data_IF_776963606190
#
_entry.id   IF_776963606190
#
_cell.length_a   1.000
_cell.length_b   1.000
_cell.length_c   1.000
_cell.angle_alpha   90.00
_cell.angle_beta   90.00
_cell.angle_gamma   90.00
#
_symmetry.space_group_name_H-M   'P 1'
#
loop_
_entity.id
_entity.type
_entity.pdbx_description
1 polymer ?
#
# COMPACT_ATOMS: atom_id res chain seq x y z
N UNK A 1 -38.75 -12.81 -4.05
CA UNK A 1 -37.71 -12.69 -4.40
C UNK A 1 -36.71 -12.40 -3.70
N UNK A 2 -35.60 -12.91 -2.68
CA UNK A 2 -35.10 -12.36 -1.99
C UNK A 2 -33.68 -11.57 -2.89
N UNK A 3 -33.60 -10.37 -3.00
CA UNK A 3 -31.88 -9.85 -3.32
C UNK A 3 -30.91 -10.31 -2.82
N UNK A 4 -30.24 -11.23 -3.66
CA UNK A 4 -28.59 -11.88 -3.70
C UNK A 4 -28.23 -10.85 -3.03
N UNK A 5 -27.04 -11.80 -1.84
CA UNK A 5 -25.78 -10.81 -1.20
C UNK A 5 -25.08 -10.50 -2.12
N UNK A 6 -24.89 -9.21 -2.70
CA UNK A 6 -23.76 -8.45 -3.67
C UNK A 6 -22.80 -8.37 -2.37
N UNK A 7 -23.07 -8.85 -1.09
CA UNK A 7 -21.86 -8.18 -0.04
C UNK A 7 -20.15 -9.06 -0.19
N UNK A 8 -20.35 -10.09 -1.16
CA UNK A 8 -18.92 -10.92 -1.16
C UNK A 8 -17.77 -10.27 -1.92
N UNK A 9 -18.08 -9.71 -3.08
CA UNK A 9 -17.14 -8.82 -3.92
C UNK A 9 -16.74 -7.34 -3.82
N UNK A 10 -17.61 -6.63 -2.61
CA UNK A 10 -17.01 -5.51 -2.98
C UNK A 10 -15.81 -5.36 -1.80
N UNK A 11 -15.32 -5.99 -1.48
CA UNK A 11 -14.15 -5.85 0.13
C UNK A 11 -13.04 -6.34 -0.99
N UNK A 12 -12.62 -7.75 -1.66
CA UNK A 12 -11.72 -7.88 -2.39
C UNK A 12 -11.02 -6.91 -3.52
N UNK A 13 -12.26 -6.16 -4.33
CA UNK A 13 -11.87 -5.01 -5.11
C UNK A 13 -11.58 -3.41 -4.47
N UNK A 14 -11.66 -3.33 -3.06
CA UNK A 14 -10.95 -2.39 -2.34
C UNK A 14 -9.77 -2.28 -1.92
N UNK A 15 -9.69 -3.73 -1.65
CA UNK A 15 -7.97 -4.14 -1.35
C UNK A 15 -6.79 -3.96 -2.43
N UNK A 16 -7.33 -4.61 -3.42
CA UNK A 16 -6.75 -4.45 -4.73
C UNK A 16 -6.95 -2.98 -5.17
N UNK A 17 -7.64 -2.17 -5.21
CA UNK A 17 -7.74 -0.80 -5.63
C UNK A 17 -7.14 0.13 -4.73
N UNK A 18 -6.84 -0.24 -3.12
CA UNK A 18 -5.84 0.14 -2.76
C UNK A 18 -4.60 0.09 -2.84
N UNK A 19 -4.15 -1.24 -2.85
CA UNK A 19 -2.65 -1.34 -2.96
C UNK A 19 -2.39 -0.56 -4.67
N UNK A 20 -3.36 -0.86 -5.41
CA UNK A 20 -2.82 -0.37 -6.72
C UNK A 20 -2.83 1.31 -6.70
N UNK A 21 -3.26 1.92 -5.78
CA UNK A 21 -2.88 3.32 -5.93
C UNK A 21 -1.53 3.38 -5.23
N UNK A 22 -1.08 2.57 -4.26
CA UNK A 22 -0.53 2.66 -3.25
C UNK A 22 0.66 2.10 -4.75
N UNK A 23 1.09 1.12 -5.26
CA UNK A 23 2.09 1.24 -6.39
C UNK A 23 2.07 2.49 -7.58
N UNK A 24 0.99 3.01 -7.72
CA UNK A 24 1.32 3.72 -8.73
C UNK A 24 1.68 5.09 -7.99
N UNK A 25 1.59 5.18 -7.35
CA UNK A 25 2.20 5.96 -6.50
C UNK A 25 4.12 6.17 -6.15
N UNK A 26 4.44 4.88 -6.43
CA UNK A 26 5.53 4.53 -6.00
C UNK A 26 6.75 4.62 -7.51
N UNK A 27 5.39 4.12 -8.60
CA UNK A 27 5.51 3.85 -9.97
C UNK A 27 6.16 5.54 -10.21
N UNK A 28 5.40 6.37 -9.83
CA UNK A 28 5.31 8.05 -10.23
C UNK A 28 6.64 8.47 -9.81
N UNK A 29 7.15 8.30 -8.74
CA UNK A 29 8.04 8.82 -8.14
C UNK A 29 9.12 7.73 -8.96
N UNK A 30 8.94 7.01 -9.12
CA UNK A 30 10.33 5.76 -9.32
C UNK A 30 10.38 6.78 -11.08
N UNK A 31 9.41 6.85 -11.77
CA UNK A 31 9.45 7.60 -12.99
C UNK A 31 9.81 9.00 -13.13
N UNK A 32 9.60 9.96 -11.87
CA UNK A 32 10.27 11.01 -12.09
C UNK A 32 11.64 11.06 -11.24
N UNK A 33 12.78 10.10 -10.96
CA UNK A 33 13.80 9.93 -10.17
C UNK A 33 13.62 10.65 -8.64
N UNK A 34 12.36 10.97 -8.06
CA UNK A 34 12.50 10.99 -6.94
C UNK A 34 13.05 10.24 -5.78
N UNK A 35 12.88 9.11 -6.11
CA UNK A 35 13.39 7.52 -5.55
C UNK A 35 14.06 6.65 -6.35
N UNK A 36 15.10 5.97 -6.00
CA UNK A 36 15.78 5.18 -6.48
C UNK A 36 14.94 3.62 -7.04
N UNK A 37 15.29 2.61 -7.96
CA UNK A 37 14.68 1.95 -8.60
C UNK A 37 14.24 0.85 -7.43
N UNK A 38 15.82 0.61 -6.80
CA UNK A 38 16.05 -0.55 -5.90
C UNK A 38 15.16 0.44 -4.55
N UNK A 39 14.89 1.25 -3.90
CA UNK A 39 13.33 1.98 -3.28
C UNK A 39 12.47 1.23 -3.87
N UNK A 40 12.17 1.73 -4.87
CA UNK A 40 10.44 1.53 -5.47
C UNK A 40 10.09 0.07 -5.58
N UNK A 41 11.52 -0.86 -5.71
CA UNK A 41 11.03 -2.73 -5.61
C UNK A 41 10.70 -2.86 -4.34
N UNK A 42 11.61 -2.02 -3.60
CA UNK A 42 11.47 -2.92 -2.19
C UNK A 42 10.19 -2.40 -1.41
N UNK A 43 9.47 -1.26 -1.68
CA UNK A 43 8.63 -0.78 -0.92
C UNK A 43 7.27 -1.93 -1.89
N UNK A 44 7.52 -2.12 -3.27
CA UNK A 44 6.57 -2.81 -3.65
C UNK A 44 6.28 -4.75 -3.30
N UNK A 45 7.52 -4.76 -3.24
CA UNK A 45 7.79 -6.48 -2.59
C UNK A 45 7.57 -6.26 -0.88
N UNK A 46 7.75 -5.63 0.17
CA UNK A 46 7.62 -5.23 0.98
C UNK A 46 5.84 -5.46 1.24
N UNK A 47 4.97 -4.48 0.95
CA UNK A 47 3.71 -4.81 0.27
C UNK A 47 3.01 -5.49 0.12
N UNK A 48 3.35 -6.15 -0.48
CA UNK A 48 2.75 -7.33 -1.34
C UNK A 48 2.97 -8.85 -0.49
N UNK A 49 4.02 -8.76 0.72
CA UNK A 49 4.26 -9.34 1.28
C UNK A 49 3.35 -9.43 2.84
N UNK A 50 3.20 -8.02 2.58
CA UNK A 50 2.65 -8.02 4.27
C UNK A 50 1.02 -8.09 4.08
N UNK A 51 0.72 -8.02 2.72
CA UNK A 51 -0.60 -8.13 2.32
C UNK A 51 -0.75 -9.58 2.25
N UNK A 52 -0.40 -10.23 0.99
CA UNK A 52 -0.29 -11.55 0.61
C UNK A 52 -0.19 -12.65 1.93
N UNK A 53 0.89 -12.06 2.88
CA UNK A 53 1.30 -13.56 4.36
C UNK A 53 0.42 -12.88 5.87
N UNK A 54 -0.10 -11.76 5.49
CA UNK A 54 -1.65 -10.96 6.46
C UNK A 54 -0.47 -10.97 7.74
N UNK A 55 0.58 -9.93 7.43
CA UNK A 55 1.66 -9.89 8.54
C UNK A 55 1.60 -8.55 9.01
N UNK A 56 0.26 -7.45 8.37
CA UNK A 56 0.51 -6.48 8.91
C UNK A 56 1.18 -5.25 8.04
N UNK A 57 0.89 -3.71 8.06
CA UNK A 57 1.34 -2.92 7.37
C UNK A 57 2.41 -2.59 8.08
N UNK A 58 2.92 -3.15 9.37
CA UNK A 58 3.91 -2.04 10.04
C UNK A 58 5.38 -2.31 9.55
N UNK A 59 5.23 -3.46 8.69
CA UNK A 59 6.95 -3.83 8.53
C UNK A 59 6.89 -2.29 6.61
N UNK A 60 5.89 -2.10 6.71
CA UNK A 60 5.61 -1.20 5.09
C UNK A 60 6.18 0.18 6.09
N UNK A 61 5.45 0.61 7.14
CA UNK A 61 6.09 2.04 7.83
C UNK A 61 6.89 2.39 7.96
N UNK A 62 7.78 1.01 8.72
CA UNK A 62 8.78 0.94 9.52
C UNK A 62 9.92 1.29 8.03
N UNK A 63 9.66 0.45 6.56
CA UNK A 63 10.21 0.86 6.03
C UNK A 63 10.71 2.26 5.18
N UNK A 64 9.48 3.11 5.06
CA UNK A 64 9.02 4.28 4.21
C UNK A 64 9.94 5.01 4.89
N UNK A 65 9.60 4.89 6.47
CA UNK A 65 10.34 5.58 7.60
C UNK A 65 11.83 5.65 7.60
N UNK A 66 12.75 4.57 7.59
CA UNK A 66 14.07 4.01 6.99
C UNK A 66 14.30 4.99 6.03
N UNK A 67 13.26 4.79 4.76
CA UNK A 67 13.84 5.32 3.06
C UNK A 67 13.90 6.45 3.14
N UNK A 68 13.11 7.73 4.12
CA UNK A 68 13.30 9.16 4.50
C UNK A 68 14.47 9.32 5.29
N UNK A 69 14.78 8.67 6.43
CA UNK A 69 15.98 8.92 7.05
C UNK A 69 17.13 8.44 6.50
N UNK A 70 17.44 7.52 5.48
CA UNK A 70 18.87 7.71 4.69
C UNK A 70 18.42 8.71 3.06
N UNK A 71 17.75 9.46 3.59
CA UNK A 71 17.36 10.44 2.22
C UNK A 71 17.13 10.06 1.34
N UNK A 72 16.67 8.73 0.79
CA UNK A 72 16.21 7.89 -0.04
C UNK A 72 14.50 8.28 -0.44
N UNK A 73 13.95 9.07 0.08
CA UNK A 73 12.65 9.36 0.06
C UNK A 73 12.51 10.34 0.50
N UNK A 74 11.72 11.37 -0.38
CA UNK A 74 11.04 13.02 -0.16
C UNK A 74 10.32 12.70 0.80
N UNK A 75 10.42 13.96 1.40
CA UNK A 75 9.10 14.20 2.96
C UNK A 75 7.56 14.32 2.26
N UNK A 76 7.62 14.81 1.04
CA UNK A 76 6.25 14.81 0.57
C UNK A 76 5.89 13.32 0.22
N UNK A 77 6.46 12.76 -0.79
CA UNK A 77 6.00 11.51 -1.19
C UNK A 77 6.29 10.33 0.36
N UNK A 78 7.00 10.62 1.40
CA UNK A 78 6.51 9.92 2.65
C UNK A 78 5.71 9.87 3.10
N UNK A 79 4.89 11.19 3.01
CA UNK A 79 3.68 11.41 3.17
C UNK A 79 2.58 10.98 2.56
N UNK A 80 2.57 11.22 1.61
CA UNK A 80 1.50 10.29 0.39
C UNK A 80 1.53 8.79 0.79
N UNK A 81 2.75 8.09 0.72
CA UNK A 81 2.63 6.72 0.72
C UNK A 81 2.25 6.26 2.02
N UNK A 82 2.76 6.99 3.14
CA UNK A 82 1.77 6.26 4.51
C UNK A 82 0.30 6.61 4.90
N UNK A 83 0.06 7.78 3.89
CA UNK A 83 -1.64 7.93 3.73
C UNK A 83 -2.41 7.18 2.58
N UNK A 84 -1.39 6.48 1.82
CA UNK A 84 -2.13 5.67 0.70
C UNK A 84 -1.69 3.97 1.57
N UNK A 85 -1.10 4.11 2.40
CA UNK A 85 -1.20 2.77 3.42
C UNK A 85 -2.01 2.43 4.25
N UNK A 86 -2.51 4.00 4.69
CA UNK A 86 -3.69 3.76 6.11
C UNK A 86 -4.87 3.36 5.13
N UNK A 87 -5.02 3.75 4.06
CA UNK A 87 -6.46 3.27 2.82
C UNK A 87 -6.53 1.50 2.23
N UNK A 88 -4.82 0.81 2.71
CA UNK A 88 -4.65 -0.41 2.27
C UNK A 88 -5.36 -0.51 3.67
N UNK A 89 -4.98 -0.34 4.88
CA UNK A 89 -5.12 -1.01 6.33
C UNK A 89 -6.47 -0.89 6.35
N UNK A 90 -7.37 0.06 6.25
CA UNK A 90 -8.78 0.33 6.63
C UNK A 90 -9.40 -0.55 5.01
N UNK A 91 -9.04 -0.69 4.00
CA UNK A 91 -9.74 -1.71 3.10
C UNK A 91 -9.08 -3.28 3.67
N UNK A 92 -8.39 -3.82 4.43
CA UNK A 92 -7.75 -4.88 4.73
C UNK A 92 -8.98 -5.22 5.87
N UNK A 93 -9.05 -4.39 7.15
CA UNK A 93 -9.72 -4.24 8.05
C UNK A 93 -10.96 -4.52 7.61
N UNK A 94 -11.84 -3.81 6.59
CA UNK A 94 -13.14 -4.15 6.59
C UNK A 94 -13.75 -5.26 5.57
N UNK A 95 -12.72 -5.78 4.97
CA UNK A 95 -12.29 -7.08 4.59
C UNK A 95 -12.44 -8.39 5.00
N UNK A 96 -11.85 -8.08 6.60
CA UNK A 96 -11.79 -9.17 7.77
C UNK A 96 -12.57 -9.21 8.46
N UNK A 97 -13.49 -8.26 8.71
CA UNK A 97 -14.73 -7.55 9.56
C UNK A 97 -16.30 -8.72 8.45
N UNK A 98 -15.70 -8.89 7.31
CA UNK A 98 -16.37 -9.62 6.18
C UNK A 98 -16.70 -10.93 6.79
#
# INVERSE_FOLDING_TARGET
MAPLPLATTAAPLRVDTAIRQFNLLVDGAEATHDIDDDVALDLKQVLRNAVGNGQGLSTVRTKIEVRYQEGRLPLTLKGELLAALDRVEAALTEASDT
#
